data_IF_330815917915
#
_entry.id   IF_330815917915
#
_cell.length_a   1.000
_cell.length_b   1.000
_cell.length_c   1.000
_cell.angle_alpha   90.00
_cell.angle_beta   90.00
_cell.angle_gamma   90.00
#
_symmetry.space_group_name_H-M   'P 1'
#
loop_
_entity.id
_entity.type
_entity.pdbx_description
1 polymer ?
#
# COMPACT_ATOMS: atom_id res chain seq x y z
N UNK A 1 6.72 -6.34 -3.64
CA UNK A 1 7.96 -6.20 -3.29
C UNK A 1 9.40 -7.13 -4.17
N UNK A 2 10.27 -6.03 -4.60
CA UNK A 2 11.33 -6.85 -5.06
C UNK A 2 12.73 -6.28 -4.54
N UNK A 3 13.50 -7.87 -4.08
CA UNK A 3 14.86 -7.52 -2.91
C UNK A 3 15.62 -8.28 -4.33
N UNK A 4 16.99 -7.67 -4.14
CA UNK A 4 17.57 -7.82 -5.29
C UNK A 4 19.16 -7.88 -4.59
N UNK A 5 19.74 -9.04 -5.41
CA UNK A 5 21.34 -9.04 -4.57
C UNK A 5 21.96 -9.09 -6.32
N UNK A 6 23.57 -9.66 -6.32
CA UNK A 6 24.14 -10.09 -7.32
C UNK A 6 23.96 -11.31 -7.95
N UNK A 7 23.25 -11.77 -7.41
CA UNK A 7 23.21 -13.52 -7.62
C UNK A 7 21.27 -13.71 -6.83
N UNK A 8 21.02 -12.99 -6.54
CA UNK A 8 19.46 -13.69 -6.20
C UNK A 8 18.80 -12.79 -6.27
N UNK A 9 16.87 -13.07 -6.35
CA UNK A 9 16.17 -12.04 -6.80
C UNK A 9 14.85 -12.91 -5.84
N UNK A 10 14.21 -12.31 -5.34
CA UNK A 10 13.19 -12.41 -4.43
C UNK A 10 11.92 -11.30 -4.44
N UNK A 11 11.04 -11.63 -4.51
CA UNK A 11 9.79 -11.58 -4.57
C UNK A 11 8.30 -11.47 -4.38
N UNK A 12 7.69 -10.82 -3.54
CA UNK A 12 6.63 -11.12 -3.39
C UNK A 12 5.50 -9.61 -3.17
N UNK A 13 4.60 -10.02 -3.08
CA UNK A 13 3.32 -8.92 -3.39
C UNK A 13 2.81 -8.62 -1.99
N UNK A 14 2.14 -7.50 -1.48
CA UNK A 14 1.33 -7.34 -0.36
C UNK A 14 -0.08 -7.67 -0.58
N UNK A 15 -0.61 -7.60 0.93
CA UNK A 15 -2.26 -7.86 0.64
C UNK A 15 -2.78 -6.49 -0.28
N UNK A 16 -3.72 -6.54 -0.85
CA UNK A 16 -4.64 -6.11 -2.00
C UNK A 16 -5.86 -5.51 -1.02
N UNK A 17 -5.46 -3.76 -1.15
CA UNK A 17 -6.92 -3.44 -0.57
C UNK A 17 -7.91 -3.06 -1.57
N UNK A 18 -8.54 -3.52 -0.99
CA UNK A 18 -10.29 -3.24 -2.27
C UNK A 18 -10.91 -1.91 -1.98
N UNK A 19 -11.07 -1.37 -2.89
CA UNK A 19 -11.37 0.60 -2.81
C UNK A 19 -12.87 0.94 -3.12
N UNK A 20 -13.58 1.61 -2.45
CA UNK A 20 -14.81 2.06 -3.21
C UNK A 20 -14.73 2.04 -4.45
N UNK A 21 -15.81 1.94 -5.29
CA UNK A 21 -15.43 2.97 -6.59
C UNK A 21 -15.90 3.79 -7.11
N UNK A 22 -16.38 5.07 -5.83
CA UNK A 22 -16.29 6.88 -5.71
C UNK A 22 -14.54 6.60 -5.92
N UNK A 23 -13.82 6.19 -5.64
CA UNK A 23 -11.91 5.88 -5.56
C UNK A 23 -11.77 5.61 -6.87
N UNK A 24 -11.96 4.25 -6.96
CA UNK A 24 -11.68 3.86 -8.01
C UNK A 24 -11.85 4.64 -9.71
N UNK A 25 -13.23 5.49 -9.52
CA UNK A 25 -13.29 6.35 -11.05
C UNK A 25 -12.71 7.16 -11.39
N UNK A 26 -12.37 8.16 -9.91
CA UNK A 26 -11.43 8.81 -9.77
C UNK A 26 -9.86 8.52 -10.05
N UNK A 27 -9.41 7.55 -9.85
CA UNK A 27 -8.22 6.90 -10.04
C UNK A 27 -7.65 6.73 -11.94
N UNK A 28 -9.02 5.61 -12.04
CA UNK A 28 -9.13 5.42 -13.46
C UNK A 28 -9.06 6.64 -14.20
N UNK A 29 -9.49 7.57 -13.85
CA UNK A 29 -9.11 8.83 -14.83
C UNK A 29 -8.25 9.57 -14.65
N UNK A 30 -7.02 9.06 -14.23
CA UNK A 30 -5.50 9.32 -14.05
C UNK A 30 -5.19 10.31 -12.64
N UNK A 31 -6.14 9.98 -11.49
CA UNK A 31 -5.92 10.71 -10.78
C UNK A 31 -5.08 9.96 -9.51
N UNK A 32 -4.14 11.11 -8.82
CA UNK A 32 -3.17 9.70 -7.78
C UNK A 32 -4.15 9.26 -6.90
N UNK A 33 -4.11 8.22 -6.36
CA UNK A 33 -5.04 7.97 -5.02
C UNK A 33 -4.53 8.72 -3.85
N UNK A 34 -3.38 9.19 -3.73
CA UNK A 34 -3.15 10.14 -2.42
C UNK A 34 -4.14 11.31 -2.30
N UNK A 35 -4.05 12.29 -3.39
CA UNK A 35 -4.84 12.81 -3.54
C UNK A 35 -6.67 12.87 -3.23
N UNK A 36 -6.69 11.75 -4.17
CA UNK A 36 -7.73 11.25 -3.99
C UNK A 36 -8.45 10.89 -2.57
N UNK A 37 -7.79 10.07 -1.60
CA UNK A 37 -7.88 9.89 -0.43
C UNK A 37 -8.39 10.62 0.31
N UNK A 38 -6.80 11.76 0.37
CA UNK A 38 -6.83 13.29 1.05
C UNK A 38 -8.48 13.78 0.98
N UNK A 39 -9.06 13.67 -0.23
CA UNK A 39 -10.14 14.18 -0.38
C UNK A 39 -11.44 14.00 0.05
N UNK A 40 -11.12 12.20 0.27
CA UNK A 40 -12.72 11.41 0.52
C UNK A 40 -12.72 11.47 2.07
N UNK A 41 -11.16 11.68 2.83
CA UNK A 41 -11.10 11.69 4.37
C UNK A 41 -10.91 12.68 5.14
N UNK A 42 -10.71 13.65 4.60
CA UNK A 42 -10.63 15.03 4.68
C UNK A 42 -9.37 15.23 5.69
N UNK A 43 -8.35 14.22 5.36
CA UNK A 43 -6.68 14.14 6.02
C UNK A 43 -5.59 14.64 5.07
N UNK A 44 -5.02 15.42 5.46
CA UNK A 44 -4.16 16.21 4.35
C UNK A 44 -2.81 15.51 4.42
N UNK A 45 -2.53 14.93 3.06
CA UNK A 45 -1.06 14.30 3.09
C UNK A 45 -1.27 12.82 3.96
N UNK A 46 -2.92 12.47 3.88
CA UNK A 46 -2.95 11.04 4.36
C UNK A 46 -1.69 9.36 4.27
N UNK A 47 -1.27 9.95 2.95
CA UNK A 47 0.07 8.95 2.90
C UNK A 47 1.20 9.23 3.30
N UNK A 48 1.22 9.80 4.33
CA UNK A 48 2.24 10.06 4.66
C UNK A 48 1.87 9.75 6.87
N UNK A 49 0.85 9.42 6.61
CA UNK A 49 0.16 8.83 7.97
C UNK A 49 0.24 7.32 7.59
N UNK A 50 -1.08 7.20 8.06
CA UNK A 50 -1.77 5.46 8.50
C UNK A 50 -2.31 5.10 6.91
N UNK A 51 -2.18 6.25 5.83
CA UNK A 51 -2.69 6.02 4.76
C UNK A 51 -4.02 5.07 4.20
N UNK A 52 -4.20 4.74 2.85
CA UNK A 52 -5.89 4.31 2.68
C UNK A 52 -6.27 2.87 3.78
N UNK A 53 -4.77 1.84 3.90
CA UNK A 53 -5.10 1.04 4.53
C UNK A 53 -5.10 1.13 6.18
N UNK A 54 -4.55 2.43 6.74
CA UNK A 54 -4.85 2.86 8.01
C UNK A 54 -6.88 2.62 8.09
N UNK A 55 -7.21 3.76 7.23
CA UNK A 55 -8.49 4.02 7.09
C UNK A 55 -9.27 3.33 7.21
N UNK A 56 -9.37 2.28 6.05
CA UNK A 56 -10.28 1.47 5.55
C UNK A 56 -9.98 -0.09 6.56
N UNK A 57 -9.30 -0.34 7.45
CA UNK A 57 -9.16 -1.17 8.42
C UNK A 57 -9.48 -1.00 10.05
N UNK A 58 -9.50 0.86 10.30
CA UNK A 58 -9.97 1.17 11.66
C UNK A 58 -8.99 1.09 12.48
N UNK A 59 -7.25 1.89 11.65
CA UNK A 59 -6.16 1.47 11.92
C UNK A 59 -5.48 0.41 12.94
N UNK A 60 -6.28 -0.82 12.33
CA UNK A 60 -5.65 -2.28 12.77
C UNK A 60 -4.49 -2.44 11.82
N UNK A 61 -4.44 -2.26 10.85
CA UNK A 61 -3.32 -2.23 9.95
C UNK A 61 -2.52 -0.89 9.72
N UNK A 62 -1.63 -0.75 9.57
CA UNK A 62 -0.76 0.30 8.82
C UNK A 62 -0.35 0.18 7.23
N UNK A 63 0.29 0.81 6.46
CA UNK A 63 0.93 0.68 4.97
C UNK A 63 2.15 -0.01 5.65
N UNK A 64 2.87 0.43 6.52
CA UNK A 64 4.07 0.20 7.24
C UNK A 64 4.01 -1.50 7.88
N UNK A 65 2.93 -1.79 8.44
CA UNK A 65 2.78 -3.15 8.82
C UNK A 65 2.62 -4.15 7.56
N UNK A 66 1.81 -4.13 6.98
CA UNK A 66 1.38 -4.63 5.72
C UNK A 66 2.78 -5.01 4.71
N UNK A 67 3.48 -3.70 4.53
CA UNK A 67 4.48 -4.02 3.67
C UNK A 67 5.67 -4.64 4.34
N UNK A 68 5.67 -4.84 5.62
CA UNK A 68 6.56 -5.68 6.53
C UNK A 68 6.54 -7.19 5.95
N UNK A 69 5.18 -7.34 5.99
CA UNK A 69 5.23 -8.86 5.47
C UNK A 69 5.15 -8.80 4.59
N UNK A 70 5.19 -8.04 3.43
CA UNK A 70 5.50 -8.49 2.01
C UNK A 70 7.01 -8.22 1.82
N UNK A 71 7.96 -7.53 2.70
CA UNK A 71 9.31 -7.27 2.47
C UNK A 71 10.07 -8.84 3.40
N UNK A 72 9.57 -9.27 4.24
CA UNK A 72 9.28 -10.17 5.04
C UNK A 72 9.66 -11.69 3.80
N UNK A 73 8.72 -11.84 3.27
CA UNK A 73 8.18 -12.86 2.12
C UNK A 73 9.16 -12.59 0.54
N UNK A 74 9.05 -11.40 0.33
CA UNK A 74 10.18 -11.31 -0.27
C UNK A 74 11.87 -11.82 -0.31
N UNK A 75 12.26 -11.73 1.53
CA UNK A 75 13.20 -12.03 1.96
C UNK A 75 13.69 -13.75 1.84
N UNK A 76 12.66 -14.66 1.60
CA UNK A 76 12.78 -15.62 1.80
C UNK A 76 13.56 -16.26 0.78
N UNK A 77 14.00 -16.39 -0.59
CA UNK A 77 14.93 -16.53 -1.33
C UNK A 77 16.47 -16.37 -0.03
N UNK A 78 16.90 -15.56 0.35
CA UNK A 78 18.26 -15.19 1.17
C UNK A 78 18.24 -15.83 2.25
N UNK A 79 19.23 -16.36 2.01
CA UNK A 79 19.93 -17.32 3.67
C UNK A 79 20.19 -16.59 4.29
#
# INVERSE_FOLDING_TARGET
MVIESASQRGEARSATLPLPDVILEQVRAGEALGPVMSQYTGIDQIGRKEGAIGVFTGGRLTRSSVYHQAVVLALSPFP
#
